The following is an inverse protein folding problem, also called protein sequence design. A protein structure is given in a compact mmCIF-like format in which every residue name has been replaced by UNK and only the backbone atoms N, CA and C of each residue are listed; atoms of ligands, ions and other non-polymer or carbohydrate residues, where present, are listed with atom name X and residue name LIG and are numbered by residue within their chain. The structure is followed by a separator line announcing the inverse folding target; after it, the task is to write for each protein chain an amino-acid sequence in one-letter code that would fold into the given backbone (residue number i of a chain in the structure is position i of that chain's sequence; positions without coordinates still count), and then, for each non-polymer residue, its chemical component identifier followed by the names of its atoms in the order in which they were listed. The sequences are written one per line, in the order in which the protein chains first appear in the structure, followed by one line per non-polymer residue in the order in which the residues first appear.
data_IF_421728748127
#
_entry.id   IF_421728748127
#
_cell.length_a   1.000
_cell.length_b   1.000
_cell.length_c   1.000
_cell.angle_alpha   90.00
_cell.angle_beta   90.00
_cell.angle_gamma   90.00
#
_symmetry.space_group_name_H-M   'P 1'
#
loop_
_entity.id
_entity.type
_entity.pdbx_description
1 polymer ?
#
# COMPACT_ATOMS: atom_id res chain seq x y z
N UNK A 1 -25.86 -24.14 2.17
CA UNK A 1 -25.28 -23.05 0.99
C UNK A 1 -23.95 -22.30 1.45
N UNK A 2 -22.54 -22.86 1.58
CA UNK A 2 -21.16 -22.02 2.22
C UNK A 2 -20.88 -21.48 0.94
N UNK A 3 -20.89 -20.15 0.44
CA UNK A 3 -20.63 -19.74 -0.84
C UNK A 3 -19.14 -19.30 -0.15
N UNK A 4 -18.15 -20.27 -1.18
CA UNK A 4 -16.43 -20.57 -0.60
C UNK A 4 -16.55 -19.68 -1.69
N UNK A 5 -16.35 -18.20 -1.32
CA UNK A 5 -15.60 -17.07 -2.04
C UNK A 5 -14.49 -17.09 -2.33
N UNK A 6 -13.73 -17.23 -3.50
CA UNK A 6 -12.40 -17.02 -3.86
C UNK A 6 -11.99 -16.31 -2.63
N UNK A 7 -10.71 -17.03 -2.13
CA UNK A 7 -10.23 -16.19 -0.67
C UNK A 7 -9.01 -15.16 -1.74
N UNK A 8 -9.52 -13.82 -1.69
CA UNK A 8 -8.73 -13.03 -2.59
C UNK A 8 -7.47 -13.16 -1.98
N UNK A 9 -6.15 -12.90 -2.65
CA UNK A 9 -5.16 -12.76 -1.58
C UNK A 9 -4.63 -11.11 -1.72
N UNK A 10 -4.28 -10.87 -0.48
CA UNK A 10 -3.35 -9.85 -0.08
C UNK A 10 -2.05 -9.75 -0.60
N UNK A 11 -1.68 -8.69 -1.35
CA UNK A 11 -0.46 -8.55 -2.13
C UNK A 11 -0.25 -7.27 -1.57
N UNK A 12 1.68 -6.90 -1.85
CA UNK A 12 2.31 -5.64 -1.17
C UNK A 12 1.31 -5.15 -2.35
N UNK A 13 1.31 -3.90 -2.54
CA UNK A 13 1.71 -2.80 -3.78
C UNK A 13 2.58 -1.80 -3.20
N UNK A 14 2.79 -1.08 -2.63
CA UNK A 14 4.06 -0.49 -2.62
C UNK A 14 4.90 0.14 -1.49
N UNK A 15 5.48 0.46 -0.83
CA UNK A 15 6.80 0.56 0.10
C UNK A 15 7.13 2.38 -0.03
N UNK A 16 6.67 3.11 0.85
CA UNK A 16 7.53 4.27 1.47
C UNK A 16 7.92 4.82 2.54
N UNK A 17 8.96 5.52 3.09
CA UNK A 17 9.46 6.01 4.14
C UNK A 17 8.43 7.06 4.94
N UNK A 18 7.37 8.05 4.30
CA UNK A 18 6.71 8.79 3.91
C UNK A 18 5.61 8.56 4.44
N UNK A 19 5.48 8.32 5.92
CA UNK A 19 3.65 8.23 6.18
C UNK A 19 2.56 9.24 6.10
N UNK A 20 2.83 10.67 5.62
CA UNK A 20 1.72 11.27 4.90
C UNK A 20 1.49 11.01 3.84
N UNK A 21 2.58 10.40 3.10
CA UNK A 21 2.30 9.67 1.64
C UNK A 21 1.45 8.53 2.27
N UNK A 22 1.95 7.79 2.55
CA UNK A 22 1.27 6.75 2.69
C UNK A 22 -0.34 6.76 3.25
N UNK A 23 -0.41 7.84 3.94
CA UNK A 23 -1.70 7.87 4.26
C UNK A 23 -2.82 8.88 3.54
N UNK A 24 -2.54 9.65 2.52
CA UNK A 24 -3.02 10.15 1.59
C UNK A 24 -3.22 8.88 0.88
N UNK A 25 -2.19 7.84 0.40
CA UNK A 25 -2.72 6.74 -0.61
C UNK A 25 -3.61 6.09 -0.02
N UNK A 26 -3.79 5.54 1.23
CA UNK A 26 -5.05 4.83 1.47
C UNK A 26 -5.97 5.57 1.40
N UNK A 27 -6.64 7.11 1.92
CA UNK A 27 -7.88 7.82 1.13
C UNK A 27 -7.98 7.75 0.07
N UNK A 28 -7.15 7.69 -0.81
CA UNK A 28 -7.27 7.71 -2.37
C UNK A 28 -7.43 6.16 -2.81
N UNK A 29 -7.18 5.11 -2.16
CA UNK A 29 -7.71 4.05 -2.23
C UNK A 29 -8.91 3.46 -1.93
N UNK A 30 -9.53 3.99 -1.00
CA UNK A 30 -10.65 4.08 -0.12
C UNK A 30 -12.23 4.76 -0.10
N UNK A 31 -11.41 6.17 -1.18
CA UNK A 31 -12.83 6.57 -1.96
C UNK A 31 -12.72 5.94 -3.20
N UNK A 32 -11.89 5.26 -3.88
CA UNK A 32 -11.55 4.34 -4.96
C UNK A 32 -12.77 2.85 -4.89
N UNK A 33 -13.48 2.92 -3.91
CA UNK A 33 -13.60 1.32 -3.15
C UNK A 33 -12.75 0.60 -3.29
N UNK A 34 -11.62 0.45 -2.96
CA UNK A 34 -10.52 -0.63 -2.61
C UNK A 34 -10.13 -0.81 -1.63
N UNK A 35 -10.00 -2.04 -0.69
CA UNK A 35 -9.76 -2.04 0.51
C UNK A 35 -7.82 -1.65 0.35
N UNK A 36 -7.79 -1.30 1.75
CA UNK A 36 -6.47 -0.92 1.69
C UNK A 36 -5.55 -1.20 3.05
N UNK A 37 -4.43 -1.96 3.30
CA UNK A 37 -4.29 -1.95 4.78
C UNK A 37 -2.87 -1.31 4.35
N UNK A 38 -2.34 -0.22 5.78
CA UNK A 38 -1.33 0.05 6.14
C UNK A 38 0.07 -0.17 6.82
N UNK A 39 0.99 -0.51 6.59
CA UNK A 39 1.38 -1.46 7.45
C UNK A 39 2.88 -0.71 8.07
N UNK A 40 2.90 0.18 8.98
CA UNK A 40 4.66 0.64 9.55
C UNK A 40 5.20 -0.32 10.26
N UNK A 41 6.75 -0.22 9.65
CA UNK A 41 7.92 -1.21 10.54
C UNK A 41 7.92 -0.91 11.31
N UNK A 42 7.29 -1.97 12.60
CA UNK A 42 7.45 -2.22 14.03
C UNK A 42 7.53 -1.10 15.20
N UNK A 43 6.92 -1.52 16.15
CA UNK A 43 6.65 -0.87 17.34
C UNK A 43 8.22 -1.24 17.89
N UNK A 44 8.94 0.02 17.49
CA UNK A 44 10.33 -0.01 18.34
C UNK A 44 11.02 1.17 17.64
N UNK A 45 10.86 0.70 16.08
CA UNK A 45 11.60 1.59 15.42
C UNK A 45 11.30 3.33 15.66
N UNK A 46 9.95 3.56 15.03
CA UNK A 46 8.94 4.83 15.03
C UNK A 46 9.65 6.10 16.35
N UNK A 47 10.02 5.47 17.10
CA UNK A 47 10.34 5.78 18.41
C UNK A 47 11.48 6.57 18.47
N UNK A 48 12.57 6.02 18.03
CA UNK A 48 14.27 6.07 17.50
C UNK A 48 14.44 6.58 16.57
N UNK A 49 13.77 6.37 15.37
CA UNK A 49 14.41 7.12 13.74
C UNK A 49 12.96 6.88 12.68
N UNK A 50 12.20 7.56 12.85
CA UNK A 50 10.94 8.22 12.37
C UNK A 50 10.81 7.76 10.96
N UNK A 51 11.75 8.32 10.61
CA UNK A 51 12.20 8.96 8.97
C UNK A 51 13.10 7.43 8.30
N UNK A 52 13.76 6.49 9.01
CA UNK A 52 13.95 4.93 8.44
C UNK A 52 12.40 4.02 9.20
N UNK A 53 11.21 4.41 9.09
CA UNK A 53 10.14 3.91 9.47
C UNK A 53 9.95 3.33 7.76
N UNK A 54 9.84 2.41 7.41
CA UNK A 54 8.69 1.92 5.85
C UNK A 54 7.61 1.47 6.21
N UNK A 55 7.09 2.31 5.60
CA UNK A 55 5.30 2.05 5.41
C UNK A 55 5.11 1.19 3.85
N UNK A 56 4.38 0.13 4.25
CA UNK A 56 3.70 -0.97 3.24
C UNK A 56 2.38 -0.92 3.24
N UNK A 57 2.30 -0.48 2.00
CA UNK A 57 0.40 -0.58 1.50
C UNK A 57 0.44 -2.02 0.85
N UNK A 58 -0.64 -2.62 1.29
CA UNK A 58 -1.51 -3.78 1.05
C UNK A 58 -2.83 -3.43 0.38
N UNK A 59 -2.89 -4.54 -0.90
CA UNK A 59 -4.61 -4.38 -1.41
C UNK A 59 -4.41 -6.22 -1.79
N UNK A 60 -6.12 -6.11 -2.27
CA UNK A 60 -6.19 -7.74 -2.74
C UNK A 60 -5.83 -7.54 -4.26
N UNK A 61 -5.25 -8.38 -4.58
CA UNK A 61 -4.53 -9.36 -5.89
C UNK A 61 -5.38 -8.45 -7.14
N UNK A 62 -6.68 -8.68 -7.18
CA UNK A 62 -7.48 -8.00 -8.01
C UNK A 62 -7.45 -6.83 -8.51
N UNK A 63 -7.44 -6.15 -6.96
CA UNK A 63 -6.88 -4.63 -7.19
C UNK A 63 -6.06 -3.84 -7.49
N UNK A 64 -4.71 -4.81 -7.12
CA UNK A 64 -3.39 -4.66 -7.40
C UNK A 64 -2.93 -3.52 -8.83
N UNK A 65 -4.05 -4.25 -9.94
CA UNK A 65 -3.26 -2.88 -11.29
C UNK A 65 -4.12 -1.84 -11.10
N UNK A 66 -5.22 -1.70 -10.52
CA UNK A 66 -6.33 -0.10 -10.21
C UNK A 66 -5.68 0.47 -9.20
N UNK A 67 -5.30 -0.03 -8.42
CA UNK A 67 -4.85 0.69 -7.35
C UNK A 67 -3.33 1.24 -7.38
N UNK A 68 -2.34 0.88 -8.59
CA UNK A 68 -1.40 1.23 -8.87
C UNK A 68 -1.42 1.96 -9.69
N UNK A 69 -2.39 2.32 -11.07
CA UNK A 69 -3.09 3.07 -11.75
C UNK A 69 -3.13 4.39 -10.93
N UNK A 70 -4.02 4.52 -10.12
CA UNK A 70 -4.76 5.80 -9.31
C UNK A 70 -3.66 6.24 -8.59
N UNK A 71 -2.68 5.48 -8.01
CA UNK A 71 -1.41 5.98 -7.05
C UNK A 71 -0.72 6.57 -7.83
N UNK A 72 -0.43 6.05 -9.46
CA UNK A 72 0.66 6.27 -9.85
C UNK A 72 1.08 8.51 -10.36
N UNK A 73 -0.32 9.19 -10.11
CA UNK A 73 0.33 10.40 -10.66
C UNK A 73 0.78 11.55 -8.85
N UNK A 74 0.10 10.16 -8.15
CA UNK A 74 0.91 11.16 -6.85
C UNK A 74 2.55 10.77 -6.52
N UNK A 75 3.13 10.02 -7.59
CA UNK A 75 4.86 9.39 -7.60
C UNK A 75 5.38 10.66 -7.95
N UNK A 76 6.21 11.83 -7.11
CA UNK A 76 7.16 12.60 -7.67
C UNK A 76 8.50 11.79 -8.09
N UNK A 77 8.93 12.40 -8.95
CA UNK A 77 10.59 11.97 -9.40
C UNK A 77 11.76 11.74 -8.20
N UNK A 78 12.43 11.09 -7.92
CA UNK A 78 12.78 10.88 -7.07
C UNK A 78 12.49 10.41 -5.55
N UNK A 79 11.03 10.28 -5.68
CA UNK A 79 10.07 9.76 -4.44
C UNK A 79 10.52 8.31 -3.82
N UNK A 80 10.90 8.42 -2.53
CA UNK A 80 11.31 6.88 -2.05
C UNK A 80 10.03 5.67 -2.13
N UNK A 81 9.17 5.66 -3.21
CA UNK A 81 8.38 5.24 -3.35
C UNK A 81 8.57 3.76 -4.60
N UNK A 82 8.90 2.51 -3.72
CA UNK A 82 9.02 1.39 -4.57
C UNK A 82 7.65 0.58 -4.64
N UNK A 83 7.24 0.47 -5.93
CA UNK A 83 5.96 -0.90 -5.92
C UNK A 83 6.15 -2.06 -6.18
N UNK A 84 5.62 -2.96 -5.40
CA UNK A 84 5.92 -4.17 -5.93
C UNK A 84 5.67 -4.83 -7.05
N UNK A 85 6.82 -5.67 -7.02
CA UNK A 85 6.70 -6.38 -8.95
C UNK A 85 4.96 -6.72 -8.60
N UNK A 86 4.97 -7.21 -10.36
CA UNK A 86 3.11 -7.87 -10.43
C UNK A 86 3.67 -9.50 -9.75
N UNK A 87 2.71 -10.10 -9.45
CA UNK A 87 3.08 -11.18 -9.02
C UNK A 87 2.92 -11.84 -10.32
N UNK A 88 3.78 -12.94 -10.04
CA UNK A 88 3.76 -14.13 -11.71
C UNK A 88 2.85 -14.87 -11.47
#
# INVERSE_FOLDING_TARGET
MTTDEPRDRVVKLATTSNEPLASLWAGVLEDAGIGCFVKAAGPGFANFAPALCQHYLYVLERDAPRARELLEPYVEPGSDIDFAEPAR
#
